data_IF_941823126467
#
_entry.id   IF_941823126467
#
_cell.length_a   1.000
_cell.length_b   1.000
_cell.length_c   1.000
_cell.angle_alpha   90.00
_cell.angle_beta   90.00
_cell.angle_gamma   90.00
#
_symmetry.space_group_name_H-M   'P 1'
#
loop_
_entity.id
_entity.type
_entity.pdbx_description
1 polymer ?
#
# COMPACT_ATOMS: atom_id res chain seq x y z
N UNK A 1 25.63 62.70 -12.85
CA UNK A 1 24.39 63.03 -13.72
C UNK A 1 23.83 62.34 -14.72
N UNK A 2 22.77 61.41 -14.31
CA UNK A 2 21.69 61.06 -15.66
C UNK A 2 20.73 59.84 -14.12
N UNK A 3 19.79 61.30 -13.93
CA UNK A 3 18.55 60.77 -12.99
C UNK A 3 17.15 59.77 -13.84
N UNK A 4 17.24 58.80 -13.20
CA UNK A 4 16.02 58.04 -13.89
C UNK A 4 14.83 58.31 -12.84
N UNK A 5 13.91 57.92 -13.60
CA UNK A 5 12.71 58.53 -12.94
C UNK A 5 11.98 57.85 -12.17
N UNK A 6 11.13 57.84 -11.04
CA UNK A 6 10.34 56.86 -10.30
C UNK A 6 8.78 57.15 -10.81
N UNK A 7 8.32 56.17 -11.29
CA UNK A 7 6.94 55.82 -11.50
C UNK A 7 5.97 55.77 -9.85
N UNK A 8 5.59 56.66 -9.72
CA UNK A 8 3.92 56.18 -8.33
C UNK A 8 2.69 55.80 -9.34
N UNK A 9 2.49 54.65 -8.24
CA UNK A 9 1.26 54.16 -9.10
C UNK A 9 1.00 54.35 -7.93
N UNK A 10 -0.90 55.22 -8.08
CA UNK A 10 -1.65 55.68 -7.12
C UNK A 10 -2.29 54.58 -6.49
N UNK A 11 -2.86 54.29 -5.11
CA UNK A 11 -3.51 53.90 -4.55
C UNK A 11 -4.87 54.30 -4.72
N UNK A 12 -5.55 53.05 -4.91
CA UNK A 12 -7.27 53.30 -4.83
C UNK A 12 -8.15 53.03 -4.13
N UNK A 13 -8.37 53.39 -2.93
CA UNK A 13 -8.92 53.04 -2.05
C UNK A 13 -10.40 52.10 -1.83
N UNK A 14 -10.77 50.79 -2.30
CA UNK A 14 -11.70 50.07 -2.11
C UNK A 14 -12.30 50.44 -0.90
N UNK A 15 -13.65 51.14 -1.19
CA UNK A 15 -14.96 51.09 0.09
C UNK A 15 -15.42 49.81 0.16
N UNK A 16 -15.52 49.50 1.19
CA UNK A 16 -16.17 48.30 1.82
C UNK A 16 -17.36 48.71 2.20
N UNK A 17 -18.13 48.17 1.02
CA UNK A 17 -19.99 48.01 1.26
C UNK A 17 -20.15 47.42 2.05
N UNK A 18 -20.81 47.23 3.58
CA UNK A 18 -21.28 46.21 4.32
C UNK A 18 -22.89 46.10 3.94
N UNK A 19 -23.22 45.70 3.59
CA UNK A 19 -24.78 44.85 3.51
C UNK A 19 -24.97 43.54 4.88
N UNK A 20 -25.52 43.95 5.39
CA UNK A 20 -26.16 43.25 6.14
C UNK A 20 -27.33 42.22 6.12
N UNK A 21 -27.44 41.14 5.89
CA UNK A 21 -28.90 40.21 5.95
C UNK A 21 -29.12 39.87 7.09
N UNK A 22 -30.36 39.60 7.57
CA UNK A 22 -30.60 38.94 8.78
C UNK A 22 -31.94 38.15 8.35
N UNK A 23 -31.94 37.45 9.36
CA UNK A 23 -33.01 36.41 8.94
C UNK A 23 -33.36 35.00 8.15
N UNK A 24 -33.65 33.76 8.55
CA UNK A 24 -33.70 33.22 9.58
C UNK A 24 -34.50 31.87 9.51
N UNK A 25 -34.06 31.36 10.59
CA UNK A 25 -34.50 29.73 10.93
C UNK A 25 -34.98 29.63 11.95
N UNK A 26 -35.35 29.00 12.80
CA UNK A 26 -35.92 27.52 12.67
C UNK A 26 -37.11 26.99 12.31
N UNK A 27 -37.68 25.74 12.50
CA UNK A 27 -38.38 24.50 12.87
C UNK A 27 -39.02 23.36 12.36
N UNK A 28 -38.82 22.48 11.90
CA UNK A 28 -39.96 21.33 11.69
C UNK A 28 -39.35 19.43 11.72
N UNK A 29 -39.38 19.47 12.92
CA UNK A 29 -38.75 17.76 13.47
C UNK A 29 -39.98 17.06 13.02
N UNK A 30 -39.55 15.70 12.80
CA UNK A 30 -40.09 14.29 12.61
C UNK A 30 -39.24 13.45 12.38
N UNK A 31 -39.58 12.53 13.69
CA UNK A 31 -38.67 11.47 13.72
C UNK A 31 -39.14 10.02 12.87
N UNK A 32 -39.14 9.12 13.29
CA UNK A 32 -39.83 7.87 13.99
C UNK A 32 -38.54 6.97 14.25
N UNK A 33 -39.39 6.55 15.35
CA UNK A 33 -39.01 5.69 16.38
C UNK A 33 -38.07 4.34 15.95
N UNK A 34 -36.98 4.22 17.27
CA UNK A 34 -36.42 3.11 17.66
C UNK A 34 -37.08 1.15 17.32
N UNK A 35 -36.25 0.12 16.77
CA UNK A 35 -36.85 -0.78 17.22
C UNK A 35 -35.32 -1.66 17.82
N UNK A 36 -35.18 -1.80 18.75
CA UNK A 36 -34.12 -2.80 19.11
C UNK A 36 -34.37 -4.67 18.75
N UNK A 37 -33.31 -5.01 18.60
CA UNK A 37 -33.44 -6.18 18.41
C UNK A 37 -31.67 -7.19 18.36
N UNK A 38 -31.02 -7.13 19.64
CA UNK A 38 -31.09 -8.86 20.12
C UNK A 38 -29.69 -9.20 19.76
N UNK A 39 -28.52 -9.33 20.21
CA UNK A 39 -27.03 -9.83 20.41
C UNK A 39 -27.81 -12.13 20.50
N UNK A 40 -27.12 -12.72 19.93
CA UNK A 40 -26.32 -13.98 20.79
C UNK A 40 -24.90 -14.07 20.07
N UNK A 41 -24.40 -14.20 21.57
CA UNK A 41 -23.06 -14.76 21.39
C UNK A 41 -23.22 -16.08 20.72
N UNK A 42 -21.82 -16.74 20.11
CA UNK A 42 -21.38 -18.03 19.67
C UNK A 42 -20.18 -18.05 20.48
N UNK A 43 -21.00 -19.13 21.47
CA UNK A 43 -19.68 -20.23 22.49
C UNK A 43 -19.02 -20.97 21.53
N UNK A 44 -17.31 -21.09 21.82
CA UNK A 44 -16.32 -22.17 21.48
C UNK A 44 -16.91 -23.46 21.84
N UNK A 45 -16.60 -24.34 21.46
CA UNK A 45 -16.46 -25.99 21.30
C UNK A 45 -15.50 -26.79 20.87
N UNK A 46 -14.32 -27.15 21.81
CA UNK A 46 -13.39 -27.91 21.61
C UNK A 46 -14.15 -29.50 21.32
N UNK A 47 -12.91 -30.50 20.53
CA UNK A 47 -13.15 -31.96 19.82
C UNK A 47 -12.79 -32.90 21.00
N UNK A 48 -13.50 -34.44 21.22
CA UNK A 48 -13.35 -34.67 21.76
C UNK A 48 -12.49 -36.03 21.83
N UNK A 49 -11.64 -36.08 22.71
CA UNK A 49 -10.51 -36.99 22.49
C UNK A 49 -11.39 -38.67 23.25
N UNK A 50 -10.29 -39.60 22.24
CA UNK A 50 -10.76 -40.98 22.95
C UNK A 50 -9.45 -41.76 22.76
N UNK A 51 -8.77 -42.21 24.32
CA UNK A 51 -7.87 -42.82 24.63
C UNK A 51 -8.40 -44.33 23.95
N UNK A 52 -7.35 -45.38 23.85
CA UNK A 52 -7.06 -46.80 24.29
C UNK A 52 -6.23 -47.65 23.90
N UNK A 53 -5.29 -47.59 25.10
CA UNK A 53 -4.37 -48.45 25.60
C UNK A 53 -4.64 -49.67 26.21
N UNK A 54 -4.35 -51.03 25.97
CA UNK A 54 -4.77 -52.42 26.44
C UNK A 54 -3.58 -53.14 26.33
N UNK A 55 -2.73 -53.46 27.40
CA UNK A 55 -1.61 -54.61 27.62
C UNK A 55 -0.94 -55.39 27.20
N UNK A 56 0.44 -55.47 27.22
CA UNK A 56 1.40 -56.52 27.19
C UNK A 56 0.89 -57.87 28.38
N UNK A 57 1.36 -58.85 27.86
CA UNK A 57 2.37 -59.58 28.67
C UNK A 57 3.48 -60.06 28.49
N UNK A 58 4.78 -59.77 29.39
CA UNK A 58 5.92 -60.17 29.93
C UNK A 58 6.06 -62.07 29.19
N UNK A 59 7.36 -62.59 28.73
CA UNK A 59 8.42 -63.54 29.31
C UNK A 59 9.23 -64.10 28.56
N UNK A 60 10.48 -63.97 29.48
CA UNK A 60 11.71 -65.43 29.74
C UNK A 60 12.52 -65.25 28.16
N UNK A 61 13.73 -65.13 28.88
CA UNK A 61 15.20 -65.63 28.52
C UNK A 61 15.32 -66.71 28.27
N UNK A 62 16.05 -67.92 27.53
CA UNK A 62 17.92 -68.35 27.85
C UNK A 62 18.31 -67.62 26.89
N UNK A 63 20.13 -68.18 27.23
CA UNK A 63 20.80 -68.14 26.43
C UNK A 63 21.00 -69.52 25.94
N UNK A 64 21.59 -69.44 24.85
CA UNK A 64 23.05 -70.23 24.24
C UNK A 64 23.42 -70.12 22.75
N UNK A 65 24.74 -69.92 22.58
CA UNK A 65 25.49 -69.94 21.24
C UNK A 65 25.35 -71.04 20.11
N UNK A 66 25.50 -70.49 19.06
CA UNK A 66 25.92 -71.46 18.20
C UNK A 66 26.46 -70.23 16.56
N UNK A 67 27.53 -70.62 15.95
CA UNK A 67 28.23 -70.18 14.76
C UNK A 67 27.65 -71.11 13.34
N UNK A 68 27.27 -70.22 12.53
CA UNK A 68 26.83 -71.38 11.53
C UNK A 68 27.18 -70.11 10.15
N UNK A 69 28.16 -70.16 9.08
CA UNK A 69 28.56 -69.79 7.84
C UNK A 69 27.29 -69.13 7.26
N UNK A 70 26.82 -67.79 6.97
CA UNK A 70 25.99 -67.66 5.96
C UNK A 70 26.21 -67.01 4.79
N UNK A 71 25.95 -67.03 3.70
CA UNK A 71 26.26 -66.86 2.19
C UNK A 71 26.51 -65.30 2.35
N UNK A 72 26.70 -64.62 1.65
CA UNK A 72 27.13 -62.97 0.75
C UNK A 72 25.09 -62.45 0.54
N UNK A 73 25.23 -61.54 0.47
CA UNK A 73 24.03 -60.77 0.18
C UNK A 73 23.74 -60.10 -0.63
N UNK A 74 22.42 -60.82 -1.06
CA UNK A 74 22.50 -60.05 -2.88
C UNK A 74 22.04 -58.48 -2.58
N UNK A 75 22.42 -58.21 -3.63
CA UNK A 75 22.13 -56.65 -3.57
C UNK A 75 21.04 -55.93 -3.71
N UNK A 76 20.90 -55.38 -2.82
CA UNK A 76 19.41 -54.35 -2.64
C UNK A 76 19.45 -53.46 -3.35
N UNK A 77 18.15 -53.39 -3.98
CA UNK A 77 17.73 -52.63 -5.41
C UNK A 77 18.21 -51.42 -4.99
N UNK A 78 18.68 -50.18 -4.69
CA UNK A 78 18.11 -48.99 -4.86
C UNK A 78 17.20 -48.11 -5.16
N UNK A 79 15.97 -48.01 -4.49
CA UNK A 79 15.29 -47.22 -4.54
C UNK A 79 15.20 -45.73 -5.70
N UNK A 80 15.25 -45.27 -6.79
CA UNK A 80 15.98 -44.06 -6.63
C UNK A 80 14.74 -42.80 -6.15
N UNK A 81 15.58 -42.18 -5.42
CA UNK A 81 14.87 -41.00 -4.93
C UNK A 81 14.03 -40.20 -5.79
N UNK A 82 12.72 -39.89 -4.95
CA UNK A 82 11.96 -39.13 -5.76
C UNK A 82 12.42 -37.98 -6.27
N UNK A 83 12.19 -38.07 -7.75
CA UNK A 83 12.55 -36.65 -8.49
C UNK A 83 11.31 -35.64 -7.72
N UNK A 84 12.01 -34.01 -6.36
CA UNK A 84 12.05 -33.24 -6.75
C UNK A 84 10.82 -32.60 -7.55
N UNK A 85 9.32 -32.56 -6.86
CA UNK A 85 8.07 -32.16 -8.20
C UNK A 85 8.65 -30.44 -8.44
N UNK A 86 8.28 -30.32 -9.61
CA UNK A 86 9.27 -29.02 -10.12
C UNK A 86 8.15 -27.59 -9.58
N UNK A 87 9.41 -26.81 -9.01
CA UNK A 87 9.23 -25.26 -7.93
C UNK A 87 8.06 -24.71 -8.72
N UNK A 88 7.27 -24.28 -8.39
CA UNK A 88 6.18 -23.51 -9.08
C UNK A 88 7.31 -22.17 -9.57
N UNK A 89 6.83 -21.55 -11.07
CA UNK A 89 7.63 -20.62 -11.55
C UNK A 89 7.90 -19.77 -10.68
N UNK A 90 9.54 -19.31 -10.42
CA UNK A 90 10.39 -19.13 -9.63
C UNK A 90 9.88 -17.55 -8.94
N UNK A 91 9.40 -17.81 -7.71
CA UNK A 91 9.08 -16.55 -7.15
C UNK A 91 10.72 -15.84 -7.14
N UNK A 92 11.03 -14.54 -7.50
CA UNK A 92 12.38 -13.93 -7.39
C UNK A 92 12.76 -14.09 -5.97
N UNK A 93 14.35 -13.87 -5.55
CA UNK A 93 14.66 -13.98 -4.29
C UNK A 93 14.35 -12.70 -3.50
N UNK A 94 14.04 -13.47 -2.07
CA UNK A 94 13.44 -12.19 -0.98
C UNK A 94 14.98 -11.33 -1.18
N UNK A 95 14.48 -10.16 -0.81
CA UNK A 95 16.09 -9.26 -0.51
C UNK A 95 16.51 -9.49 0.88
N UNK A 96 17.95 -9.49 0.84
CA UNK A 96 18.46 -9.46 2.14
C UNK A 96 18.46 -8.37 3.15
N UNK A 97 18.61 -8.49 4.17
CA UNK A 97 18.91 -7.29 5.34
C UNK A 97 20.32 -6.69 4.83
N UNK A 98 20.15 -4.88 4.64
CA UNK A 98 20.84 -4.45 4.64
C UNK A 98 20.70 -2.98 5.10
N UNK A 99 21.10 -2.00 5.94
CA UNK A 99 20.73 -0.97 6.74
C UNK A 99 19.47 -0.32 7.01
N UNK A 100 19.25 0.79 6.71
CA UNK A 100 17.96 1.17 7.20
C UNK A 100 16.79 0.21 6.58
N UNK A 101 15.82 -0.37 7.74
CA UNK A 101 14.54 -0.70 7.13
C UNK A 101 13.58 -0.04 7.12
N UNK A 102 11.94 -0.14 6.92
CA UNK A 102 11.17 0.37 6.77
C UNK A 102 10.47 -0.79 8.20
N UNK A 103 9.19 -0.23 9.23
CA UNK A 103 8.86 -0.84 10.28
C UNK A 103 8.07 -2.39 10.09
N UNK A 104 7.58 -2.62 8.55
CA UNK A 104 7.31 -3.54 8.10
C UNK A 104 7.67 -3.86 6.95
N UNK A 105 8.67 -5.20 7.38
CA UNK A 105 9.69 -5.96 5.85
C UNK A 105 8.49 -6.35 4.98
N UNK A 106 7.69 -7.35 5.64
CA UNK A 106 7.13 -8.29 5.00
C UNK A 106 5.59 -8.00 5.51
N UNK A 107 5.11 -7.47 4.43
CA UNK A 107 3.81 -7.58 5.20
C UNK A 107 2.90 -8.83 4.57
N UNK A 108 1.65 -9.05 5.01
CA UNK A 108 0.72 -10.22 4.73
C UNK A 108 0.04 -9.87 3.64
N UNK A 109 0.44 -9.55 2.86
CA UNK A 109 -0.41 -9.21 1.21
C UNK A 109 -1.53 -10.06 0.82
N UNK A 110 -2.42 -9.98 0.11
CA UNK A 110 -2.85 -10.84 -0.66
C UNK A 110 -2.22 -11.69 -1.14
N UNK A 111 -2.97 -12.95 -1.87
CA UNK A 111 -2.03 -13.72 -2.73
C UNK A 111 -2.28 -13.23 -4.20
N UNK A 112 -1.55 -13.40 -5.38
CA UNK A 112 -2.02 -13.15 -6.93
C UNK A 112 -2.51 -14.02 -7.24
N UNK A 113 -3.87 -13.34 -8.22
CA UNK A 113 -4.52 -14.52 -8.63
C UNK A 113 -4.27 -14.33 -10.11
N UNK A 114 -4.68 -15.31 -10.79
CA UNK A 114 -4.53 -15.66 -12.48
C UNK A 114 -2.96 -15.62 -12.39
N UNK A 115 -3.28 -15.22 -13.94
CA UNK A 115 -1.82 -14.99 -14.57
C UNK A 115 -1.55 -13.48 -15.31
N UNK A 116 0.09 -12.83 -14.86
CA UNK A 116 0.44 -11.70 -14.92
C UNK A 116 0.26 -10.91 -13.91
N UNK A 117 0.12 -9.84 -14.43
CA UNK A 117 -0.54 -8.30 -13.40
C UNK A 117 -2.07 -8.83 -13.17
N UNK A 118 -2.59 -9.52 -13.86
CA UNK A 118 -4.16 -9.50 -13.55
C UNK A 118 -4.35 -8.51 -13.52
N UNK A 119 -4.94 -7.02 -14.02
CA UNK A 119 -5.11 -5.78 -13.68
C UNK A 119 -6.65 -5.83 -13.66
N UNK A 120 -6.78 -5.19 -13.15
CA UNK A 120 -8.88 -5.21 -13.44
C UNK A 120 -9.05 -3.18 -12.53
N UNK A 121 -10.47 -2.72 -12.93
CA UNK A 121 -10.61 -1.34 -12.67
C UNK A 121 -12.29 -1.71 -12.27
N UNK A 122 -12.66 -1.23 -11.18
CA UNK A 122 -13.80 -1.09 -10.78
C UNK A 122 -14.19 -0.05 -10.13
N UNK A 123 -15.65 -0.06 -9.78
CA UNK A 123 -16.68 1.35 -8.70
C UNK A 123 -15.76 0.98 -7.70
N UNK A 124 -15.51 1.85 -6.77
CA UNK A 124 -15.39 1.48 -5.20
C UNK A 124 -16.09 0.35 -4.64
N UNK A 125 -16.02 -0.47 -4.35
CA UNK A 125 -17.03 -1.54 -3.58
C UNK A 125 -18.02 -1.10 -1.99
N UNK A 126 -18.50 -1.31 -1.55
CA UNK A 126 -19.21 -0.96 -0.57
C UNK A 126 -18.69 -0.93 0.75
N UNK A 127 -17.76 -2.70 0.44
CA UNK A 127 -16.78 -2.73 1.83
C UNK A 127 -15.38 -1.55 2.01
N UNK A 128 -14.86 -1.41 0.73
CA UNK A 128 -13.85 -0.32 0.72
C UNK A 128 -13.97 0.77 1.69
N UNK A 129 -15.73 1.76 0.80
CA UNK A 129 -15.76 3.03 1.05
C UNK A 129 -16.13 3.17 1.97
N UNK A 130 -16.62 2.66 3.05
CA UNK A 130 -17.08 2.50 4.30
C UNK A 130 -16.47 2.42 5.31
N UNK A 131 -14.74 1.84 4.86
CA UNK A 131 -13.53 2.33 6.08
C UNK A 131 -12.87 3.28 5.15
N UNK A 132 -13.21 4.28 4.19
CA UNK A 132 -13.09 5.62 3.97
C UNK A 132 -13.62 6.39 4.15
N UNK A 133 -15.02 6.31 4.31
CA UNK A 133 -15.94 7.17 4.88
C UNK A 133 -15.14 7.48 6.40
N UNK A 134 -15.13 9.28 6.78
CA UNK A 134 -14.55 9.54 7.96
C UNK A 134 -13.18 9.72 8.44
N UNK A 135 -12.14 9.34 7.19
CA UNK A 135 -11.49 8.60 7.46
C UNK A 135 -10.36 9.51 6.01
N UNK A 136 -10.14 8.96 4.96
CA UNK A 136 -9.31 9.49 4.25
C UNK A 136 -10.59 9.98 2.80
N UNK A 137 -11.67 9.69 3.06
CA UNK A 137 -12.68 10.41 2.25
C UNK A 137 -13.48 11.14 3.56
N UNK A 138 -14.05 12.32 3.57
CA UNK A 138 -15.14 13.21 4.37
C UNK A 138 -15.75 13.99 3.73
N UNK A 139 -17.48 14.77 4.16
CA UNK A 139 -17.43 15.74 3.46
C UNK A 139 -16.79 16.78 3.21
N UNK A 140 -16.54 17.84 2.25
CA UNK A 140 -15.98 19.02 1.80
C UNK A 140 -14.75 18.37 1.35
N UNK A 141 -14.26 16.98 0.68
CA UNK A 141 -13.00 16.42 -0.06
C UNK A 141 -13.91 16.93 -1.38
N UNK A 142 -12.75 17.44 -2.29
CA UNK A 142 -12.84 18.30 -3.96
C UNK A 142 -13.55 16.63 -4.78
N UNK A 143 -13.63 15.38 -4.49
CA UNK A 143 -14.30 14.39 -5.43
C UNK A 143 -15.21 13.75 -4.42
N UNK A 144 -16.13 13.03 -5.20
CA UNK A 144 -16.94 12.09 -4.68
C UNK A 144 -16.68 10.19 -5.24
N UNK A 145 -17.30 9.64 -4.55
CA UNK A 145 -17.16 7.88 -4.80
C UNK A 145 -16.74 8.00 -6.48
N UNK A 146 -18.37 8.68 -6.94
CA UNK A 146 -18.31 8.34 -8.39
C UNK A 146 -17.34 8.55 -9.13
N UNK A 147 -16.55 9.62 -8.60
CA UNK A 147 -15.16 9.82 -9.37
C UNK A 147 -14.10 9.14 -9.34
N UNK A 148 -14.43 8.00 -8.53
CA UNK A 148 -13.42 7.36 -8.06
C UNK A 148 -13.53 5.87 -8.51
N UNK A 149 -12.02 5.31 -8.41
CA UNK A 149 -11.96 3.72 -9.17
C UNK A 149 -11.26 3.19 -8.39
N UNK A 150 -11.72 1.86 -7.93
CA UNK A 150 -10.75 0.74 -7.59
C UNK A 150 -10.28 0.04 -8.94
N UNK A 151 -8.58 0.27 -8.41
CA UNK A 151 -7.88 -0.57 -9.50
C UNK A 151 -6.90 -1.38 -8.68
N UNK A 152 -7.07 -2.99 -8.96
CA UNK A 152 -6.62 -3.78 -8.13
C UNK A 152 -5.49 -4.70 -9.22
N UNK A 153 -4.49 -5.10 -8.81
CA UNK A 153 -3.17 -5.44 -9.66
C UNK A 153 -2.62 -6.72 -8.95
N UNK A 154 -1.76 -7.39 -9.61
CA UNK A 154 -0.68 -8.86 -8.82
C UNK A 154 0.95 -7.68 -8.81
N UNK A 155 1.44 -7.58 -8.04
CA UNK A 155 2.40 -7.72 -7.65
C UNK A 155 3.80 -8.31 -7.46
N UNK A 156 4.70 -7.72 -7.49
CA UNK A 156 5.79 -8.82 -6.74
C UNK A 156 6.77 -8.63 -5.53
N UNK A 157 5.99 -9.05 -4.85
CA UNK A 157 7.01 -8.66 -2.91
C UNK A 157 7.73 -8.06 -3.47
N UNK A 158 8.58 -7.40 -2.29
CA UNK A 158 9.92 -7.59 -1.32
C UNK A 158 10.28 -9.03 -0.98
N UNK A 159 9.38 -10.06 -0.75
CA UNK A 159 9.78 -12.08 0.24
C UNK A 159 9.67 -12.46 -1.32
N UNK A 160 9.97 -12.01 -2.73
CA UNK A 160 10.07 -12.55 -3.69
C UNK A 160 8.40 -13.05 -4.31
N UNK A 161 7.88 -12.80 -3.82
CA UNK A 161 5.93 -13.50 -3.89
C UNK A 161 5.47 -12.81 -5.47
N UNK A 162 4.91 -13.63 -5.81
CA UNK A 162 3.47 -12.72 -6.18
C UNK A 162 2.49 -12.30 -5.08
N UNK A 163 1.92 -11.14 -5.07
CA UNK A 163 1.00 -10.66 -4.55
C UNK A 163 -0.25 -10.00 -5.16
N UNK A 164 -1.23 -9.94 -4.56
CA UNK A 164 -2.33 -8.92 -5.06
C UNK A 164 -2.34 -7.43 -4.01
N UNK A 165 -2.69 -6.49 -4.39
CA UNK A 165 -2.90 -5.12 -3.78
C UNK A 165 -4.03 -4.65 -4.33
N UNK A 166 -3.91 -3.45 -4.38
CA UNK A 166 -5.39 -2.24 -4.68
C UNK A 166 -5.16 -1.08 -3.93
N UNK A 167 -5.80 -0.19 -5.06
CA UNK A 167 -5.35 1.49 -4.89
C UNK A 167 -6.53 2.49 -5.43
N UNK A 168 -6.99 3.04 -4.83
CA UNK A 168 -8.62 4.24 -5.19
C UNK A 168 -7.56 5.33 -5.78
N UNK A 169 -8.29 5.56 -7.23
CA UNK A 169 -7.73 7.11 -7.63
C UNK A 169 -8.86 7.63 -8.74
N UNK A 170 -8.62 8.74 -9.43
CA UNK A 170 -9.37 9.29 -9.56
C UNK A 170 -9.63 8.31 -11.32
N UNK A 171 -11.11 8.32 -11.66
CA UNK A 171 -11.20 7.48 -12.94
C UNK A 171 -10.54 8.36 -14.16
N UNK A 172 -10.15 9.57 -14.14
CA UNK A 172 -9.56 10.27 -14.72
C UNK A 172 -7.74 9.92 -15.55
N UNK A 173 -7.64 8.68 -14.36
CA UNK A 173 -6.15 8.04 -14.51
C UNK A 173 -6.30 6.81 -13.80
N UNK A 174 -7.39 6.19 -14.08
CA UNK A 174 -7.13 4.87 -13.83
C UNK A 174 -7.03 4.06 -14.71
N UNK A 175 -6.79 3.89 -15.56
CA UNK A 175 -6.35 3.08 -16.82
C UNK A 175 -4.56 3.30 -17.13
N UNK A 176 -4.54 4.50 -16.60
CA UNK A 176 -3.24 4.84 -16.78
C UNK A 176 -2.58 4.33 -15.42
N UNK A 177 -3.01 4.41 -14.47
CA UNK A 177 -2.59 3.56 -13.44
C UNK A 177 -2.45 2.23 -13.45
N UNK A 178 -3.58 1.04 -13.91
CA UNK A 178 -3.53 -0.20 -14.25
C UNK A 178 -2.66 -0.18 -15.26
N UNK A 179 -2.20 0.12 -16.64
CA UNK A 179 -1.08 0.31 -17.27
C UNK A 179 0.06 0.39 -16.60
N UNK A 180 0.53 1.39 -15.66
CA UNK A 180 2.03 1.72 -14.91
C UNK A 180 2.25 0.35 -14.32
N UNK A 181 1.01 -0.05 -13.56
CA UNK A 181 1.35 -1.26 -12.90
C UNK A 181 1.79 -2.62 -13.33
N UNK A 182 0.65 -2.76 -14.47
CA UNK A 182 1.18 -3.94 -15.33
C UNK A 182 2.57 -3.86 -15.62
N UNK A 183 3.06 -2.69 -15.85
CA UNK A 183 4.45 -2.41 -16.67
C UNK A 183 5.74 -2.87 -15.79
N UNK A 184 5.24 -2.50 -14.20
CA UNK A 184 6.40 -2.74 -12.98
C UNK A 184 6.33 -3.91 -12.55
N UNK A 185 4.96 -4.93 -12.92
CA UNK A 185 4.99 -6.29 -12.56
C UNK A 185 6.08 -6.62 -13.43
N UNK A 186 5.44 -6.43 -15.32
CA UNK A 186 6.42 -7.06 -16.21
C UNK A 186 7.98 -6.72 -15.68
N UNK A 187 8.01 -5.70 -15.38
CA UNK A 187 9.60 -5.46 -14.96
C UNK A 187 10.08 -5.74 -13.67
N UNK A 188 9.15 -6.85 -13.02
CA UNK A 188 9.73 -7.71 -11.77
C UNK A 188 9.74 -6.27 -10.34
N UNK A 189 9.15 -5.13 -10.68
CA UNK A 189 9.83 -4.50 -9.42
C UNK A 189 8.89 -4.60 -8.18
N UNK A 190 9.56 -4.17 -7.67
CA UNK A 190 9.31 -4.47 -6.06
C UNK A 190 8.52 -3.45 -5.36
N UNK A 191 7.02 -4.42 -4.71
CA UNK A 191 6.24 -3.43 -4.50
C UNK A 191 5.95 -3.86 -2.67
N UNK A 192 6.01 -3.32 -1.44
CA UNK A 192 5.93 -3.91 -0.22
C UNK A 192 4.65 -4.30 -0.16
N UNK A 193 3.71 -3.18 -0.19
CA UNK A 193 2.56 -3.48 -0.02
C UNK A 193 1.47 -2.74 -0.69
N UNK A 194 0.27 -2.59 -1.39
CA UNK A 194 -0.65 -1.68 -1.95
C UNK A 194 -2.07 -1.65 -1.07
N UNK A 195 -2.09 -0.76 -0.72
CA UNK A 195 -3.76 -0.80 0.32
C UNK A 195 -3.99 0.33 0.12
N UNK A 196 -5.26 0.60 0.12
CA UNK A 196 -6.33 2.29 0.18
C UNK A 196 -5.94 2.54 1.35
N UNK A 197 -5.60 3.60 1.31
CA UNK A 197 -5.73 5.03 2.32
C UNK A 197 -7.10 4.86 3.37
N UNK A 198 -7.70 3.59 4.18
CA UNK A 198 -8.81 3.63 4.63
C UNK A 198 -8.45 3.65 6.12
N UNK A 199 -9.83 3.41 7.26
CA UNK A 199 -9.21 3.00 8.74
C UNK A 199 -8.72 2.46 9.60
N UNK A 200 -7.92 1.59 8.71
CA UNK A 200 -6.45 0.63 9.24
C UNK A 200 -5.43 1.43 9.22
N UNK A 201 -5.64 3.04 8.99
CA UNK A 201 -4.49 3.80 9.21
C UNK A 201 -4.58 4.83 9.58
N UNK A 202 -5.67 4.87 10.45
CA UNK A 202 -6.37 5.95 11.60
C UNK A 202 -6.15 7.28 10.57
N UNK A 203 -6.89 8.06 11.76
CA UNK A 203 -7.05 9.42 10.97
C UNK A 203 -5.41 10.46 10.83
N UNK A 204 -5.60 11.29 9.82
CA UNK A 204 -4.41 12.25 9.82
C UNK A 204 -4.68 13.20 10.99
N UNK A 205 -3.25 12.94 12.08
CA UNK A 205 -3.16 13.93 13.01
C UNK A 205 -3.11 15.40 12.49
N UNK A 206 -2.90 16.18 11.37
CA UNK A 206 -2.80 17.48 10.81
C UNK A 206 -3.27 17.85 10.15
N UNK A 207 -4.63 16.79 9.81
CA UNK A 207 -5.58 17.57 8.83
C UNK A 207 -6.67 16.82 8.48
N UNK A 208 -7.44 16.95 7.69
CA UNK A 208 -8.35 15.29 7.12
C UNK A 208 -7.27 14.39 6.04
N UNK A 209 -7.90 13.40 6.42
CA UNK A 209 -7.31 12.11 5.57
C UNK A 209 -7.44 10.73 6.25
N UNK A 210 -6.79 9.97 6.15
CA UNK A 210 -6.19 9.08 6.53
C UNK A 210 -4.71 9.16 6.78
N UNK A 211 -4.25 8.76 7.88
CA UNK A 211 -2.58 8.85 8.43
C UNK A 211 -1.68 8.55 7.19
N UNK A 212 -1.39 9.85 6.53
CA UNK A 212 -0.13 9.57 5.70
C UNK A 212 0.72 9.06 6.14
N UNK A 213 1.24 9.79 7.40
CA UNK A 213 2.49 9.23 8.09
C UNK A 213 3.19 7.78 8.45
N UNK A 214 1.88 7.49 8.76
CA UNK A 214 1.86 5.71 9.53
C UNK A 214 1.79 5.31 8.07
N UNK A 215 1.52 5.49 6.58
CA UNK A 215 1.23 4.51 5.37
C UNK A 215 2.66 4.83 5.09
N UNK A 216 3.38 6.12 5.10
CA UNK A 216 4.88 6.06 4.49
C UNK A 216 5.69 5.76 5.55
N UNK A 217 6.07 5.57 7.06
CA UNK A 217 6.87 4.28 7.69
C UNK A 217 6.10 3.07 7.32
N UNK A 218 5.30 2.46 7.14
CA UNK A 218 4.92 1.03 6.94
C UNK A 218 5.52 0.89 5.31
N UNK A 219 6.08 1.93 4.16
CA UNK A 219 6.19 1.61 3.01
C UNK A 219 4.80 1.25 2.21
N UNK A 220 3.59 2.12 2.52
CA UNK A 220 2.28 1.85 1.54
C UNK A 220 2.60 2.61 0.59
N UNK A 221 2.55 1.96 -0.95
CA UNK A 221 2.13 2.49 -2.37
C UNK A 221 0.67 2.54 -2.02
N UNK A 222 0.33 3.63 -2.32
CA UNK A 222 -0.96 4.88 -1.89
C UNK A 222 -1.41 5.88 -2.68
N UNK A 223 -2.88 6.25 -3.09
CA UNK A 223 -2.98 7.12 -3.63
C UNK A 223 -4.00 8.60 -3.36
N UNK A 224 -5.75 8.06 -3.65
CA UNK A 224 -6.60 8.78 -3.32
C UNK A 224 -6.38 8.93 -1.91
N UNK A 225 -5.94 10.22 -1.08
CA UNK A 225 -6.35 10.32 0.41
C UNK A 225 -6.69 12.13 0.49
N UNK A 226 -8.06 12.28 0.90
CA UNK A 226 -8.20 13.75 1.32
C UNK A 226 -7.47 14.40 2.10
N UNK A 227 -6.57 14.26 2.04
CA UNK A 227 -5.26 15.62 2.94
C UNK A 227 -5.05 16.70 2.14
N UNK A 228 -4.32 17.71 3.15
CA UNK A 228 -3.35 19.24 2.54
C UNK A 228 -2.24 18.11 2.25
N UNK A 229 -1.35 19.24 1.65
CA UNK A 229 0.19 19.16 1.19
C UNK A 229 0.78 19.08 2.68
N UNK A 230 1.65 17.34 2.55
CA UNK A 230 2.69 16.64 3.61
C UNK A 230 3.76 17.77 3.66
N UNK A 231 3.77 18.13 5.08
CA UNK A 231 4.43 19.02 5.29
C UNK A 231 4.33 20.95 5.05
N UNK A 232 3.24 20.92 5.16
CA UNK A 232 2.65 21.77 4.65
C UNK A 232 1.22 22.58 5.23
N UNK A 233 1.06 21.38 6.16
CA UNK A 233 -0.94 21.21 6.51
C UNK A 233 -1.49 22.56 6.92
N UNK A 234 -0.54 23.75 7.65
CA UNK A 234 -1.15 25.02 8.15
C UNK A 234 -1.50 25.56 6.90
N UNK A 235 -1.40 25.48 5.35
CA UNK A 235 -1.61 26.18 4.91
C UNK A 235 -2.92 26.00 4.22
N UNK A 236 -3.72 24.47 4.36
CA UNK A 236 -4.74 24.67 4.14
C UNK A 236 -5.11 23.67 2.88
N UNK A 237 -4.01 23.96 1.88
CA UNK A 237 -3.94 23.54 0.34
C UNK A 237 -4.16 22.01 0.20
N UNK A 238 -4.83 21.61 -0.19
CA UNK A 238 -5.17 20.16 -0.70
C UNK A 238 -4.42 19.56 -1.41
N UNK A 239 -3.38 18.40 -1.30
CA UNK A 239 -2.86 17.64 -2.04
C UNK A 239 -3.36 16.89 -3.40
N UNK A 240 -2.67 16.83 -4.45
CA UNK A 240 -3.31 16.34 -5.83
C UNK A 240 -3.54 14.39 -5.24
N UNK A 241 -3.55 13.91 -3.79
CA UNK A 241 -3.93 12.99 -3.58
C UNK A 241 -5.20 12.94 -2.77
N UNK A 242 -5.71 14.22 -2.70
CA UNK A 242 -7.37 14.75 -2.36
C UNK A 242 -8.11 14.79 -3.73
N UNK A 243 -7.43 14.89 -4.41
CA UNK A 243 -8.15 14.90 -6.37
C UNK A 243 -8.07 13.08 -6.52
N UNK A 244 -7.15 12.67 -5.81
CA UNK A 244 -7.29 11.09 -6.38
C UNK A 244 -6.27 10.74 -7.63
N UNK A 245 -5.47 11.87 -7.83
CA UNK A 245 -5.11 12.11 -9.60
C UNK A 245 -3.18 11.98 -8.68
N UNK A 246 -2.95 11.69 -8.07
CA UNK A 246 -1.61 11.26 -7.51
C UNK A 246 -1.23 9.38 -6.77
N UNK A 247 -0.15 9.14 -6.99
CA UNK A 247 0.45 7.74 -6.95
C UNK A 247 1.79 8.07 -6.24
N UNK A 248 1.91 7.59 -5.08
CA UNK A 248 3.06 7.39 -4.17
C UNK A 248 3.64 5.73 -4.22
N UNK A 249 4.59 5.47 -4.39
CA UNK A 249 4.75 3.80 -4.70
C UNK A 249 6.15 3.46 -4.00
N UNK A 250 6.08 2.90 -2.87
CA UNK A 250 7.02 2.51 -1.81
C UNK A 250 8.14 3.79 -1.40
N UNK A 251 7.54 4.39 -0.18
CA UNK A 251 7.62 5.44 0.43
C UNK A 251 8.70 5.66 0.87
N UNK A 252 9.38 4.60 1.55
CA UNK A 252 10.89 4.46 2.08
C UNK A 252 11.48 4.24 1.10
N UNK A 253 11.60 3.52 -0.16
CA UNK A 253 12.61 3.35 -0.56
C UNK A 253 12.47 4.54 -1.92
N UNK A 254 12.15 5.70 -1.66
CA UNK A 254 11.37 6.46 -2.47
C UNK A 254 11.00 8.07 -1.73
N UNK A 255 12.19 8.16 -0.95
CA UNK A 255 11.69 9.53 0.38
C UNK A 255 11.32 10.32 -0.67
N UNK A 256 10.40 11.17 0.21
CA UNK A 256 9.81 12.70 -0.11
C UNK A 256 10.80 13.91 0.78
N UNK A 257 11.48 14.98 0.23
CA UNK A 257 11.71 16.18 0.89
C UNK A 257 10.97 17.00 1.24
N UNK A 258 10.17 17.17 1.89
CA UNK A 258 9.75 18.83 2.54
C UNK A 258 10.33 19.63 2.30
N UNK A 259 9.40 20.92 1.71
CA UNK A 259 10.14 22.34 2.01
C UNK A 259 11.37 22.66 2.80
N UNK A 260 10.95 22.20 3.97
CA UNK A 260 11.87 22.39 5.40
C UNK A 260 12.94 21.90 5.35
N UNK A 261 13.24 20.65 4.62
CA UNK A 261 14.07 19.79 4.39
C UNK A 261 14.13 18.25 5.18
N UNK A 262 12.85 18.35 6.03
CA UNK A 262 12.61 17.13 6.15
C UNK A 262 12.48 16.06 5.39
N UNK A 263 12.98 14.79 5.82
CA UNK A 263 12.70 13.90 4.67
C UNK A 263 11.67 12.60 5.34
N UNK A 264 10.77 12.18 4.40
CA UNK A 264 9.79 11.13 5.03
C UNK A 264 10.40 10.35 3.93
N UNK A 265 9.42 8.73 4.52
CA UNK A 265 9.96 8.48 6.09
C UNK A 265 11.54 8.24 6.76
N UNK A 266 12.30 8.01 6.11
CA UNK A 266 13.86 7.69 6.21
C UNK A 266 14.78 8.44 4.91
N UNK A 267 15.96 8.97 5.37
CA UNK A 267 16.90 9.59 4.53
C UNK A 267 17.74 8.67 3.81
N UNK A 268 17.52 7.21 4.16
CA UNK A 268 18.53 5.80 3.94
C UNK A 268 18.92 6.27 2.19
N UNK A 269 17.67 6.15 1.05
CA UNK A 269 17.72 6.03 0.29
C UNK A 269 18.14 7.59 -0.48
N UNK A 270 17.57 8.84 0.11
CA UNK A 270 18.13 10.06 -0.63
C UNK A 270 19.59 9.71 -1.24
N UNK A 271 20.23 9.45 -1.33
CA UNK A 271 21.69 9.49 -1.60
C UNK A 271 22.17 8.11 -2.09
N UNK A 272 21.00 7.48 -2.10
CA UNK A 272 21.58 5.88 -2.72
C UNK A 272 20.49 5.33 -3.72
N UNK A 273 20.21 6.43 -4.85
CA UNK A 273 19.58 6.31 -6.13
C UNK A 273 20.41 5.15 -6.87
N UNK A 274 20.81 4.34 -6.87
CA UNK A 274 21.08 3.05 -7.72
C UNK A 274 19.98 2.62 -8.39
N UNK A 275 20.15 1.41 -9.10
CA UNK A 275 19.14 0.30 -9.73
C UNK A 275 18.98 -0.51 -8.51
N UNK A 276 17.72 -0.45 -7.40
CA UNK A 276 17.45 -1.22 -6.09
C UNK A 276 16.61 -2.18 -6.24
N UNK A 277 16.27 -2.67 -5.89
CA UNK A 277 14.51 -3.22 -5.84
C UNK A 277 13.28 -2.24 -5.06
N UNK A 278 12.36 -1.71 -5.80
CA UNK A 278 11.61 -1.27 -5.19
C UNK A 278 11.67 0.57 -5.28
N UNK A 279 13.28 0.44 -6.30
CA UNK A 279 13.59 2.00 -5.99
C UNK A 279 13.46 2.61 -7.40
N UNK A 280 13.28 3.87 -8.07
CA UNK A 280 13.02 5.46 -8.88
C UNK A 280 14.25 5.43 -8.85
N UNK A 281 15.57 4.79 -9.19
CA UNK A 281 16.82 5.22 -9.97
C UNK A 281 16.73 6.73 -10.59
N UNK A 282 15.84 6.63 -11.61
CA UNK A 282 16.45 8.34 -12.51
C UNK A 282 14.98 8.51 -12.75
N UNK A 283 14.76 9.13 -13.53
CA UNK A 283 13.94 9.66 -14.80
C UNK A 283 14.06 8.97 -16.17
N UNK A 284 15.42 8.37 -16.55
CA UNK A 284 15.32 7.46 -17.46
C UNK A 284 15.28 6.17 -17.37
N UNK A 285 15.12 5.79 -15.79
CA UNK A 285 14.46 4.58 -15.69
C UNK A 285 13.49 3.68 -15.82
N UNK A 286 13.03 2.64 -15.84
CA UNK A 286 12.07 1.98 -16.54
C UNK A 286 11.22 1.70 -15.95
N UNK A 287 10.87 1.68 -14.72
CA UNK A 287 10.06 1.66 -13.36
C UNK A 287 9.54 3.53 -13.51
N UNK A 288 10.44 4.35 -13.82
CA UNK A 288 9.90 5.59 -13.93
C UNK A 288 8.99 5.97 -15.45
N UNK A 289 9.49 5.66 -16.36
CA UNK A 289 8.98 5.12 -17.55
C UNK A 289 7.48 4.54 -17.87
N UNK A 290 7.47 3.51 -16.44
CA UNK A 290 6.02 3.05 -16.47
C UNK A 290 4.92 3.94 -16.03
N UNK A 291 5.38 4.97 -15.53
CA UNK A 291 3.96 5.56 -15.59
C UNK A 291 4.49 7.27 -16.15
N UNK A 292 5.63 7.66 -16.52
CA UNK A 292 5.81 8.61 -17.51
C UNK A 292 5.55 8.77 -18.76
N UNK A 293 4.84 7.20 -19.24
CA UNK A 293 4.66 6.88 -20.18
C UNK A 293 2.98 6.83 -20.82
N UNK A 294 2.30 6.89 -19.68
CA UNK A 294 1.31 7.15 -19.65
C UNK A 294 0.69 8.36 -18.98
N UNK A 295 1.76 9.60 -18.90
CA UNK A 295 1.08 11.47 -19.19
C UNK A 295 1.02 11.44 -17.49
N UNK A 296 1.61 10.64 -16.63
CA UNK A 296 2.15 11.43 -15.14
C UNK A 296 3.51 11.70 -15.29
N UNK A 297 3.42 13.13 -14.54
CA UNK A 297 4.97 13.52 -14.22
C UNK A 297 5.21 13.25 -12.78
N UNK A 298 6.71 12.75 -12.87
CA UNK A 298 7.27 12.56 -11.84
C UNK A 298 7.83 13.25 -10.84
N UNK A 299 7.80 13.08 -9.40
CA UNK A 299 7.81 14.64 -7.91
C UNK A 299 9.23 14.65 -7.73
N UNK A 300 10.53 13.21 -8.42
CA UNK A 300 11.61 13.02 -8.23
C UNK A 300 12.30 13.97 -9.08
N UNK A 301 12.11 15.07 -10.03
CA UNK A 301 12.48 15.93 -10.71
C UNK A 301 11.98 17.17 -10.00
N UNK A 302 11.68 17.60 -9.23
CA UNK A 302 11.52 18.73 -8.08
C UNK A 302 12.71 19.08 -7.37
N UNK A 303 12.84 20.56 -6.93
CA UNK A 303 13.71 21.04 -6.39
C UNK A 303 14.27 20.36 -4.78
N UNK A 304 12.81 20.15 -4.24
CA UNK A 304 12.67 19.55 -3.14
C UNK A 304 12.16 18.30 -3.67
N UNK A 305 12.89 17.31 -3.76
CA UNK A 305 12.29 15.38 -5.06
C UNK A 305 11.32 14.97 -3.37
N UNK A 306 10.32 14.60 -4.61
CA UNK A 306 8.88 13.81 -4.04
C UNK A 306 9.17 12.95 -4.90
N UNK A 307 10.04 11.28 -4.75
CA UNK A 307 10.98 10.48 -5.58
C UNK A 307 9.32 9.43 -5.54
N UNK A 308 8.45 9.11 -4.80
CA UNK A 308 7.77 8.25 -4.32
C UNK A 308 6.35 8.80 -5.73
N UNK A 309 6.13 10.27 -6.00
CA UNK A 309 5.19 10.74 -6.36
C UNK A 309 5.20 10.63 -8.10
N UNK A 310 3.66 10.50 -8.01
CA UNK A 310 3.36 10.80 -9.73
C UNK A 310 2.43 11.09 -9.60
N UNK A 311 1.97 12.23 -10.46
CA UNK A 311 0.83 13.06 -10.91
C UNK A 311 0.34 13.65 -12.29
N UNK A 312 -0.98 14.14 -12.24
CA UNK A 312 -1.53 14.70 -13.41
C UNK A 312 -2.33 16.01 -12.98
#
# INVERSE_FOLDING_TARGET
MSSRPVYAVPLVPLVCLALAACGGDPGGSAAPTSVSATTPSSTTTAPPTTTSTTTSPTTTKPTTTSATTQAPPKPTRSTPAARPSPRPATALSPVPRAGAEPTVRFPKNEPAVGSGANASIARVPDSVWNRMVGVSWTSGCPVGRSQLRYVRVNFWGFDGKRSRGSIVVNASIADETAAAFTRLYSLQFRIRQMKPMDSTWGKNPKGPGANDYAAMEADNTSAFNCRYVGGEEASKVYSKHAYGTAIDVNDFENPYVADNGTVYPDRYFLTRRGPAPGVFSSSGSAAVRAFTSQGLRWGGLWSNPDYQHFDR
#
